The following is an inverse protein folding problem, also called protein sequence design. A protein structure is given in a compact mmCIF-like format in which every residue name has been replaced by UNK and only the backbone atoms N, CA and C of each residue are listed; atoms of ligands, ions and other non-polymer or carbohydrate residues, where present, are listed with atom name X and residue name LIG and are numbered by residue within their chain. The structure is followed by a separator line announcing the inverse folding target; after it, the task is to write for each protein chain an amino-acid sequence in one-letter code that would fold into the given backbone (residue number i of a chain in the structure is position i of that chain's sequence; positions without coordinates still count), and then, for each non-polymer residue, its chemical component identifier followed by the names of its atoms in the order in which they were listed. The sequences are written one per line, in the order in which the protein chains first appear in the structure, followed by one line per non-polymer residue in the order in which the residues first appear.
data_IF_815598688742
#
_entry.id   IF_815598688742
#
_cell.length_a   1.000
_cell.length_b   1.000
_cell.length_c   1.000
_cell.angle_alpha   90.00
_cell.angle_beta   90.00
_cell.angle_gamma   90.00
#
_symmetry.space_group_name_H-M   'P 1'
#
loop_
_entity.id
_entity.type
_entity.pdbx_description
1 polymer ?
#
# COMPACT_ATOMS: atom_id res chain seq x y z
N UNK A 1 -12.87 -11.31 -10.98
CA UNK A 1 -13.65 -10.76 -9.45
C UNK A 1 -12.94 -9.67 -8.98
N UNK A 2 -14.06 -8.75 -9.02
CA UNK A 2 -14.27 -6.77 -8.75
C UNK A 2 -13.26 -6.77 -7.83
N UNK A 3 -12.91 -5.87 -8.04
CA UNK A 3 -11.98 -4.90 -7.15
C UNK A 3 -13.30 -4.02 -6.35
N UNK A 4 -13.44 -4.49 -5.55
CA UNK A 4 -14.58 -3.53 -4.66
C UNK A 4 -14.00 -2.46 -4.29
N UNK A 5 -14.01 -1.12 -4.87
CA UNK A 5 -13.34 0.20 -4.57
C UNK A 5 -13.98 1.13 -3.36
N UNK A 6 -14.54 0.16 -2.66
CA UNK A 6 -15.13 0.76 -1.56
C UNK A 6 -14.49 1.56 -0.40
N UNK A 7 -14.53 2.65 0.10
CA UNK A 7 -13.95 3.59 0.80
C UNK A 7 -14.19 3.11 2.02
N UNK A 8 -13.76 2.40 3.17
CA UNK A 8 -13.80 1.83 4.33
C UNK A 8 -14.18 2.74 5.39
N UNK A 9 -14.15 3.94 5.32
CA UNK A 9 -14.14 5.66 6.05
C UNK A 9 -15.66 5.60 5.77
N UNK A 10 -16.28 6.06 4.25
CA UNK A 10 -17.39 6.32 4.04
C UNK A 10 -18.21 5.67 3.58
N UNK A 11 -18.20 4.49 2.96
CA UNK A 11 -18.70 3.48 1.90
C UNK A 11 -18.88 3.54 0.45
N UNK A 12 -18.25 4.48 -0.14
CA UNK A 12 -18.24 4.85 -1.32
C UNK A 12 -17.43 4.53 -2.39
N UNK A 13 -18.57 3.69 -3.54
CA UNK A 13 -18.14 2.85 -4.31
C UNK A 13 -17.02 3.26 -5.52
N UNK A 14 -16.76 5.29 -5.71
CA UNK A 14 -15.60 5.30 -6.38
C UNK A 14 -14.53 5.32 -5.94
N UNK A 15 -13.62 5.08 -4.93
CA UNK A 15 -12.29 4.66 -4.66
C UNK A 15 -11.36 4.56 -6.52
N UNK A 16 -10.01 5.27 -6.17
CA UNK A 16 -9.11 4.73 -7.29
C UNK A 16 -7.79 4.55 -7.03
N UNK A 17 -7.00 3.96 -7.64
CA UNK A 17 -5.84 3.81 -7.10
C UNK A 17 -4.55 4.84 -8.05
N UNK A 18 -3.84 5.76 -6.77
CA UNK A 18 -3.09 6.50 -7.39
C UNK A 18 -1.51 6.24 -7.60
N UNK A 19 -1.15 4.95 -8.22
CA UNK A 19 -0.33 4.19 -8.01
C UNK A 19 0.33 3.45 -6.92
N UNK A 20 0.72 4.67 -5.82
CA UNK A 20 0.85 3.99 -4.34
C UNK A 20 -0.41 3.74 -3.49
N UNK A 21 -1.18 4.21 -3.77
CA UNK A 21 -2.47 4.04 -2.45
C UNK A 21 -3.55 4.17 -3.26
N UNK A 22 -4.55 3.66 -2.63
CA UNK A 22 -6.07 3.57 -2.96
C UNK A 22 -6.44 5.61 -2.03
N UNK A 23 -7.34 6.28 -3.35
CA UNK A 23 -7.74 7.33 -2.59
C UNK A 23 -9.70 7.20 -2.88
N UNK A 24 -9.94 7.83 -1.91
CA UNK A 24 -11.57 8.01 -2.07
C UNK A 24 -11.70 9.54 -2.56
N UNK A 25 -12.20 10.12 -3.27
CA UNK A 25 -12.63 11.42 -3.88
C UNK A 25 -13.94 11.84 -3.11
N UNK A 26 -14.47 11.47 -2.59
CA UNK A 26 -15.27 12.13 -1.46
C UNK A 26 -15.22 12.59 -0.25
N UNK A 27 -13.99 11.94 0.02
CA UNK A 27 -13.59 12.22 1.57
C UNK A 27 -11.98 12.41 2.42
N UNK A 28 -11.16 12.22 0.72
CA UNK A 28 -10.26 12.75 0.67
C UNK A 28 -9.04 11.57 1.80
N UNK A 29 -9.65 10.28 1.89
CA UNK A 29 -9.13 9.19 2.86
C UNK A 29 -7.88 8.66 1.69
N UNK A 30 -7.41 7.99 2.36
CA UNK A 30 -6.37 7.25 1.76
C UNK A 30 -6.02 5.67 2.25
N UNK A 31 -5.63 4.70 2.13
CA UNK A 31 -5.41 3.50 2.63
C UNK A 31 -4.59 2.33 1.46
N UNK A 32 -4.12 1.27 1.92
CA UNK A 32 -3.83 0.11 1.35
C UNK A 32 -2.79 0.38 0.21
N UNK A 33 -1.16 1.63 0.59
CA UNK A 33 -0.31 2.35 0.51
C UNK A 33 0.79 1.16 0.21
N UNK A 34 1.14 0.97 -0.91
CA UNK A 34 2.69 0.15 -0.86
C UNK A 34 3.25 1.55 -0.54
N UNK A 35 3.61 1.45 0.80
CA UNK A 35 5.21 1.89 1.45
C UNK A 35 6.37 0.85 0.05
N UNK A 36 6.80 1.70 -0.41
CA UNK A 36 8.15 1.46 -0.93
C UNK A 36 8.78 0.58 0.01
N UNK A 37 8.60 -0.41 0.73
CA UNK A 37 9.85 -0.85 1.68
C UNK A 37 10.90 -1.22 0.69
N UNK A 38 12.15 0.07 0.66
CA UNK A 38 13.44 -0.25 0.43
C UNK A 38 14.05 -1.70 0.97
N UNK A 39 13.68 -2.38 0.09
CA UNK A 39 14.38 -3.77 0.23
C UNK A 39 15.60 -3.45 0.19
N UNK A 40 16.36 -3.16 1.05
CA UNK A 40 17.84 -2.62 1.42
C UNK A 40 18.16 -4.35 1.82
N UNK A 41 17.92 -5.44 0.66
CA UNK A 41 18.46 -6.67 1.40
C UNK A 41 20.08 -6.35 1.18
N UNK A 42 20.51 -5.62 2.44
CA UNK A 42 21.91 -6.20 3.31
C UNK A 42 21.87 -7.41 3.52
N UNK A 43 22.25 -8.34 2.49
CA UNK A 43 22.51 -9.89 2.54
C UNK A 43 23.99 -9.35 3.23
N UNK A 44 23.69 -9.59 4.56
CA UNK A 44 24.83 -9.32 5.48
C UNK A 44 24.80 -10.92 5.36
N UNK A 45 26.15 -11.65 4.44
CA UNK A 45 27.16 -12.56 4.70
C UNK A 45 28.39 -12.09 5.77
N UNK A 46 27.95 -12.09 6.98
CA UNK A 46 29.12 -12.76 7.27
C UNK A 46 29.79 -13.79 8.19
N UNK A 47 29.80 -14.68 7.31
CA UNK A 47 30.18 -16.18 8.25
C UNK A 47 31.33 -15.51 8.74
N UNK A 48 31.63 -16.13 10.27
CA UNK A 48 32.71 -15.79 10.88
C UNK A 48 32.41 -16.30 12.46
N UNK A 49 32.35 -18.16 13.15
CA UNK A 49 33.59 -18.40 13.59
C UNK A 49 34.02 -17.74 14.08
N UNK A 50 34.01 -18.31 15.93
CA UNK A 50 34.68 -18.71 16.75
C UNK A 50 34.07 -19.40 17.63
#
# INVERSE_FOLDING_TARGET
MGLNTECPRCGHESAFHNDTCYECPECDYEWGCIEEEDNDNDDGDKKGKD
#
